data_IF_444902290393
#
_entry.id   IF_444902290393
#
_cell.length_a   1.000
_cell.length_b   1.000
_cell.length_c   1.000
_cell.angle_alpha   90.00
_cell.angle_beta   90.00
_cell.angle_gamma   90.00
#
_symmetry.space_group_name_H-M   'P 1'
#
loop_
_entity.id
_entity.type
_entity.pdbx_description
1 polymer ?
#
# COMPACT_ATOMS: atom_id res chain seq x y z
N UNK A 1 -11.00 -27.98 5.39
CA UNK A 1 -11.17 -25.94 5.47
C UNK A 1 -11.82 -26.05 7.00
N UNK A 2 -11.27 -25.23 8.05
CA UNK A 2 -12.06 -25.14 9.53
C UNK A 2 -13.56 -24.25 9.02
N UNK A 3 -14.24 -25.30 9.91
CA UNK A 3 -15.88 -24.52 9.74
C UNK A 3 -16.01 -23.32 10.36
N UNK A 4 -16.43 -22.40 9.75
CA UNK A 4 -16.03 -20.77 10.07
C UNK A 4 -17.51 -20.29 11.29
N UNK A 5 -17.08 -20.19 12.90
CA UNK A 5 -18.09 -20.12 14.02
C UNK A 5 -18.75 -18.81 13.79
N UNK A 6 -19.80 -18.86 13.11
CA UNK A 6 -20.82 -17.53 13.09
C UNK A 6 -21.62 -17.50 14.50
N UNK A 7 -21.21 -17.93 15.40
CA UNK A 7 -21.48 -16.84 16.88
C UNK A 7 -20.70 -16.16 17.11
N UNK A 8 -19.18 -16.47 16.76
CA UNK A 8 -18.11 -15.25 17.25
C UNK A 8 -18.39 -14.01 16.74
N UNK A 9 -18.11 -12.92 17.22
CA UNK A 9 -18.30 -11.45 16.57
C UNK A 9 -17.98 -11.45 15.02
N UNK A 10 -18.09 -10.96 14.40
CA UNK A 10 -18.51 -10.59 13.26
C UNK A 10 -16.87 -10.18 12.29
N UNK A 11 -16.11 -9.36 13.43
CA UNK A 11 -14.53 -9.27 13.08
C UNK A 11 -13.72 -10.26 12.99
N UNK A 12 -13.84 -11.15 13.58
CA UNK A 12 -13.47 -12.51 13.90
C UNK A 12 -13.80 -13.75 13.04
N UNK A 13 -15.00 -13.72 12.74
CA UNK A 13 -15.56 -14.30 11.81
C UNK A 13 -14.49 -13.88 10.16
N UNK A 14 -14.87 -12.90 9.78
CA UNK A 14 -14.07 -12.00 8.81
C UNK A 14 -12.24 -12.07 8.96
N UNK A 15 -11.90 -12.08 10.09
CA UNK A 15 -10.36 -12.31 10.34
C UNK A 15 -10.10 -13.47 9.86
N UNK A 16 -10.66 -14.64 10.43
CA UNK A 16 -10.25 -16.37 10.33
C UNK A 16 -10.79 -16.27 8.88
N UNK A 17 -12.05 -15.81 8.57
CA UNK A 17 -12.54 -16.65 7.26
C UNK A 17 -11.85 -16.28 6.11
N UNK A 18 -11.57 -14.53 6.19
CA UNK A 18 -10.78 -14.52 4.95
C UNK A 18 -9.13 -14.29 4.98
N UNK A 19 -8.59 -15.29 5.69
CA UNK A 19 -7.02 -15.10 6.09
C UNK A 19 -6.66 -16.06 4.92
N UNK A 20 -7.00 -17.05 4.41
CA UNK A 20 -6.10 -17.89 3.50
C UNK A 20 -5.67 -16.69 2.04
N UNK A 21 -7.28 -16.10 1.56
CA UNK A 21 -7.99 -15.65 0.55
C UNK A 21 -6.67 -14.40 0.65
N UNK A 22 -6.34 -13.50 1.78
CA UNK A 22 -5.62 -12.13 1.65
C UNK A 22 -4.24 -12.72 1.50
N UNK A 23 -3.79 -13.84 2.53
CA UNK A 23 -2.57 -14.23 2.31
C UNK A 23 -2.14 -14.68 0.30
N UNK A 24 -3.06 -14.86 -0.37
CA UNK A 24 -3.10 -14.85 -1.83
C UNK A 24 -3.12 -14.07 -2.74
N UNK A 25 -3.40 -12.89 -1.75
CA UNK A 25 -3.34 -11.62 -2.97
C UNK A 25 -2.25 -11.01 -2.83
N UNK A 26 -1.53 -11.00 -1.13
CA UNK A 26 -0.46 -10.25 -0.64
C UNK A 26 0.53 -10.93 -1.67
N UNK A 27 1.06 -12.09 -1.75
CA UNK A 27 2.23 -12.55 -2.40
C UNK A 27 1.81 -12.58 -3.78
N UNK A 28 1.02 -12.25 -4.70
CA UNK A 28 0.30 -11.98 -6.05
C UNK A 28 1.59 -11.19 -6.77
N UNK A 29 2.10 -10.91 -7.99
CA UNK A 29 3.02 -10.72 -8.44
C UNK A 29 2.58 -8.74 -8.82
N UNK A 30 1.79 -8.63 -8.68
CA UNK A 30 1.20 -7.12 -9.30
C UNK A 30 1.30 -6.72 -7.38
N UNK A 31 0.93 -7.33 -6.41
CA UNK A 31 0.99 -6.25 -5.35
C UNK A 31 2.41 -6.78 -4.99
N UNK A 32 3.43 -7.59 -5.20
CA UNK A 32 4.61 -7.74 -4.96
C UNK A 32 5.42 -6.01 -5.87
N UNK A 33 5.21 -6.43 -7.35
CA UNK A 33 5.63 -5.25 -8.09
C UNK A 33 5.27 -3.92 -7.37
N UNK A 34 3.75 -3.66 -7.09
CA UNK A 34 3.39 -2.30 -6.39
C UNK A 34 4.22 -2.22 -4.96
N UNK A 35 4.43 -3.15 -3.90
CA UNK A 35 5.38 -2.70 -2.81
C UNK A 35 6.96 -2.45 -3.58
N UNK A 36 7.37 -2.85 -3.99
CA UNK A 36 8.41 -2.46 -4.44
C UNK A 36 8.78 -1.60 -5.00
N UNK A 37 7.82 -1.16 -5.63
CA UNK A 37 7.77 0.59 -6.57
C UNK A 37 8.06 -0.20 -8.03
N UNK A 38 8.28 -1.21 -8.20
CA UNK A 38 8.28 -1.81 -9.69
C UNK A 38 7.36 -1.15 -10.80
N UNK A 39 6.69 -1.08 -10.70
CA UNK A 39 5.37 -0.37 -11.72
C UNK A 39 5.87 1.26 -12.40
N UNK A 40 5.62 1.05 -13.31
CA UNK A 40 6.01 2.03 -13.98
C UNK A 40 4.89 2.92 -13.53
N UNK A 41 5.21 4.71 -13.75
CA UNK A 41 3.96 5.93 -13.11
C UNK A 41 2.89 5.56 -13.48
N UNK A 42 2.69 5.19 -15.03
CA UNK A 42 1.49 5.46 -15.69
C UNK A 42 0.46 4.11 -15.22
N UNK A 43 1.33 2.71 -14.71
CA UNK A 43 0.23 1.41 -14.06
C UNK A 43 0.34 1.56 -13.40
N UNK A 44 0.63 2.81 -12.16
CA UNK A 44 0.28 2.59 -10.89
C UNK A 44 -0.68 4.20 -11.14
N UNK A 45 -1.37 4.75 -12.02
CA UNK A 45 -2.05 5.95 -12.14
C UNK A 45 -3.22 5.17 -12.26
N UNK A 46 -2.96 4.32 -13.94
CA UNK A 46 -3.85 3.11 -14.12
C UNK A 46 -4.29 2.40 -13.19
N UNK A 47 -3.99 1.76 -12.05
CA UNK A 47 -4.54 1.34 -11.09
C UNK A 47 -5.10 2.28 -10.17
N UNK A 48 -4.59 3.32 -9.28
CA UNK A 48 -5.35 4.08 -8.76
C UNK A 48 -6.99 4.95 -9.64
N UNK A 49 -7.22 4.92 -10.83
CA UNK A 49 -8.12 4.63 -11.61
C UNK A 49 -9.14 3.71 -11.64
N UNK A 50 -8.87 2.69 -11.59
CA UNK A 50 -9.53 1.28 -11.16
C UNK A 50 -9.64 1.10 -9.40
N UNK A 51 -9.04 1.90 -8.87
CA UNK A 51 -9.34 2.02 -7.35
C UNK A 51 -10.48 2.95 -7.02
N UNK A 52 -10.25 3.68 -7.73
CA UNK A 52 -11.23 5.08 -7.30
C UNK A 52 -12.92 4.26 -7.99
N UNK A 53 -12.78 4.12 -8.94
CA UNK A 53 -14.01 3.48 -9.41
C UNK A 53 -14.72 2.89 -8.50
N UNK A 54 -13.92 1.65 -7.80
CA UNK A 54 -14.07 1.04 -6.69
C UNK A 54 -14.67 1.75 -5.31
N UNK A 55 -13.80 2.22 -5.19
CA UNK A 55 -14.32 3.71 -4.24
C UNK A 55 -15.64 4.64 -4.16
N UNK A 56 -15.37 4.46 -5.44
CA UNK A 56 -16.33 5.75 -5.85
C UNK A 56 -17.75 5.57 -5.95
N UNK A 57 -17.57 3.77 -5.75
CA UNK A 57 -19.03 2.86 -5.96
C UNK A 57 -19.70 2.27 -4.54
N UNK A 58 -18.40 1.96 -3.88
CA UNK A 58 -19.32 1.42 -2.58
C UNK A 58 -19.53 2.23 -1.36
N UNK A 59 -18.76 3.86 -1.74
CA UNK A 59 -18.54 4.78 -1.12
C UNK A 59 -20.37 5.36 -0.98
N UNK A 60 -20.82 5.59 -2.47
CA UNK A 60 -21.83 6.52 -2.37
C UNK A 60 -22.80 5.16 -1.92
N UNK A 61 -22.83 3.80 -2.12
CA UNK A 61 -23.49 2.79 -1.37
C UNK A 61 -23.57 3.36 -0.06
N UNK A 62 -22.53 3.45 0.31
CA UNK A 62 -22.62 3.73 1.79
C UNK A 62 -23.12 4.42 2.41
N UNK A 63 -22.81 5.97 1.38
CA UNK A 63 -23.67 7.18 2.03
C UNK A 63 -25.49 6.93 1.62
N UNK A 64 -25.99 6.32 0.57
CA UNK A 64 -27.14 5.93 0.36
C UNK A 64 -27.69 5.42 2.16
N UNK A 65 -26.73 4.27 2.24
CA UNK A 65 -27.33 3.34 3.33
C UNK A 65 -27.08 4.13 4.49
N UNK A 66 -26.38 5.10 5.01
CA UNK A 66 -25.74 5.37 6.26
C UNK A 66 -26.52 5.18 7.40
N UNK A 67 -27.87 5.20 7.24
CA UNK A 67 -28.68 4.86 8.62
C UNK A 67 -29.24 3.06 8.35
N UNK A 68 -28.49 2.58 7.69
CA UNK A 68 -29.24 0.96 7.83
C UNK A 68 -28.14 0.63 9.25
N UNK A 69 -29.28 -0.21 9.84
CA UNK A 69 -28.49 -0.62 11.22
C UNK A 69 -27.20 -0.88 11.20
N UNK A 70 -26.77 -2.16 10.07
CA UNK A 70 -25.59 -2.84 10.13
C UNK A 70 -24.41 -2.19 9.86
N UNK A 71 -25.15 -0.95 8.72
CA UNK A 71 -23.86 0.26 8.25
C UNK A 71 -23.31 1.47 8.78
N UNK A 72 -24.46 1.57 9.80
CA UNK A 72 -24.23 3.08 10.18
C UNK A 72 -23.08 2.86 11.88
N UNK A 73 -22.83 1.90 12.13
CA UNK A 73 -22.07 1.84 13.25
C UNK A 73 -20.62 2.35 12.49
N UNK A 74 -20.24 2.02 11.22
CA UNK A 74 -18.88 2.47 11.29
C UNK A 74 -19.18 3.49 10.04
N UNK A 75 -19.88 4.20 9.52
CA UNK A 75 -19.95 5.42 8.86
C UNK A 75 -19.51 6.96 9.50
N UNK A 76 -18.09 6.61 8.46
CA UNK A 76 -17.40 8.15 9.13
C UNK A 76 -16.86 8.09 7.91
N UNK A 77 -17.36 9.19 6.85
CA UNK A 77 -16.60 9.57 5.75
C UNK A 77 -15.55 10.46 5.57
N UNK A 78 -15.77 11.62 6.73
CA UNK A 78 -15.03 12.09 7.01
C UNK A 78 -13.24 11.23 7.22
N UNK A 79 -13.15 10.51 8.12
CA UNK A 79 -12.56 9.16 8.32
C UNK A 79 -11.78 8.34 7.33
N UNK A 80 -12.93 7.97 7.24
CA UNK A 80 -12.59 6.21 5.90
C UNK A 80 -12.85 6.88 4.95
N UNK A 81 -13.58 7.85 4.07
CA UNK A 81 -13.89 8.09 2.90
C UNK A 81 -12.24 8.25 1.73
N UNK A 82 -11.83 7.74 0.73
CA UNK A 82 -10.95 7.55 -0.38
C UNK A 82 -10.83 7.78 -1.70
N UNK A 83 -12.14 8.07 -2.14
CA UNK A 83 -12.09 8.31 -3.40
C UNK A 83 -12.12 9.78 -3.94
N UNK A 84 -12.13 10.55 -2.54
CA UNK A 84 -11.60 12.05 -2.92
C UNK A 84 -9.97 12.19 -2.92
N UNK A 85 -9.39 11.37 -2.09
CA UNK A 85 -8.02 11.43 -1.68
C UNK A 85 -7.54 10.67 -3.75
N UNK A 86 -8.22 9.66 -3.95
CA UNK A 86 -7.72 8.86 -4.84
C UNK A 86 -7.52 10.08 -6.54
N UNK A 87 -8.87 10.63 -6.51
CA UNK A 87 -9.18 11.85 -7.32
C UNK A 87 -7.69 12.87 -7.41
N UNK A 88 -7.47 13.40 -6.18
CA UNK A 88 -6.45 14.44 -6.15
C UNK A 88 -4.95 13.63 -6.45
N UNK A 89 -4.96 12.81 -5.69
CA UNK A 89 -3.76 11.51 -6.17
C UNK A 89 -3.31 11.80 -7.40
N UNK A 90 -4.86 11.21 -8.24
CA UNK A 90 -4.42 10.41 -9.98
C UNK A 90 -4.63 12.31 -10.83
N UNK A 91 -5.06 13.67 -10.30
CA UNK A 91 -4.38 14.34 -10.93
C UNK A 91 -3.24 14.77 -10.59
N UNK A 92 -2.58 14.77 -9.35
CA UNK A 92 -1.62 15.26 -8.89
C UNK A 92 -0.04 14.78 -9.74
N UNK A 93 -0.33 13.39 -9.91
CA UNK A 93 0.30 12.23 -10.59
C UNK A 93 0.29 12.41 -12.34
N UNK A 94 -0.52 12.71 -12.64
CA UNK A 94 -0.85 13.40 -14.15
C UNK A 94 -0.52 14.49 -14.29
N UNK A 95 -0.51 15.54 -13.56
CA UNK A 95 0.05 16.99 -13.42
C UNK A 95 -1.14 17.76 -14.36
N UNK A 96 -2.08 17.37 -13.64
CA UNK A 96 -3.14 17.84 -14.23
C UNK A 96 -4.08 18.38 -13.20
N UNK A 97 -5.43 18.54 -13.39
CA UNK A 97 -6.36 19.49 -12.49
C UNK A 97 -7.38 18.11 -12.53
N UNK A 98 -7.98 18.23 -11.23
CA UNK A 98 -8.89 17.30 -10.80
C UNK A 98 -10.21 16.96 -11.77
N UNK A 99 -10.64 18.27 -11.95
CA UNK A 99 -11.30 18.10 -13.49
C UNK A 99 -11.09 17.53 -14.58
N UNK A 100 -9.87 17.67 -14.86
CA UNK A 100 -9.72 17.19 -16.31
C UNK A 100 -8.72 15.80 -15.87
N UNK A 101 -8.82 14.72 -14.88
CA UNK A 101 -8.09 13.77 -15.37
C UNK A 101 -8.86 12.42 -15.53
N UNK A 102 -10.22 12.87 -15.43
CA UNK A 102 -11.53 11.93 -16.62
C UNK A 102 -11.27 11.73 -17.64
N UNK A 103 -10.55 13.15 -18.36
CA UNK A 103 -10.39 13.46 -19.68
C UNK A 103 -9.10 12.74 -20.21
N UNK A 104 -7.70 12.51 -19.51
CA UNK A 104 -6.60 11.93 -19.81
C UNK A 104 -6.73 11.05 -20.45
N UNK A 105 -5.97 10.84 -21.24
CA UNK A 105 -5.50 9.43 -22.16
C UNK A 105 -5.23 8.11 -21.83
N UNK A 106 -4.92 8.26 -20.39
CA UNK A 106 -5.16 7.01 -19.74
C UNK A 106 -6.61 6.58 -18.88
N UNK A 107 -7.04 7.31 -18.61
CA UNK A 107 -8.70 7.11 -18.24
C UNK A 107 -9.28 6.79 -19.40
N UNK A 108 -9.21 7.79 -20.54
CA UNK A 108 -9.81 7.02 -21.72
C UNK A 108 -9.74 5.91 -22.40
N UNK A 109 -8.48 5.39 -22.34
CA UNK A 109 -7.81 3.70 -22.47
C UNK A 109 -8.69 3.35 -21.47
N UNK A 110 -8.58 3.42 -20.24
CA UNK A 110 -9.52 2.56 -19.38
C UNK A 110 -10.87 2.34 -19.64
N UNK A 111 -11.46 3.48 -19.96
CA UNK A 111 -13.09 3.32 -20.59
C UNK A 111 -13.41 3.45 -21.66
N UNK A 112 -12.37 2.97 -22.78
CA UNK A 112 -12.50 2.81 -23.98
C UNK A 112 -14.25 1.86 -24.44
N UNK A 113 -14.64 2.41 -25.66
CA UNK A 113 -16.15 2.18 -25.89
C UNK A 113 -17.24 2.73 -25.05
N UNK A 114 -16.86 3.25 -23.92
CA UNK A 114 -17.25 3.27 -22.85
C UNK A 114 -18.15 2.20 -21.95
N UNK A 115 -16.89 1.69 -21.64
CA UNK A 115 -17.19 0.22 -20.86
C UNK A 115 -16.09 -0.18 -20.11
N UNK A 116 -16.35 -0.31 -19.00
CA UNK A 116 -14.78 -0.39 -17.73
C UNK A 116 -14.41 -1.71 -18.08
N UNK A 117 -13.10 -2.06 -17.94
CA UNK A 117 -12.20 -3.43 -18.17
C UNK A 117 -13.35 -4.86 -17.44
N UNK A 118 -13.53 -5.67 -17.76
CA UNK A 118 -14.32 -6.90 -17.50
C UNK A 118 -14.24 -7.11 -15.71
N UNK A 119 -13.03 -7.20 -15.40
CA UNK A 119 -12.75 -7.40 -13.98
C UNK A 119 -13.05 -6.23 -12.94
N UNK A 120 -13.05 -4.92 -13.37
CA UNK A 120 -13.73 -4.01 -12.96
C UNK A 120 -15.12 -3.69 -12.76
N UNK A 121 -15.67 -3.92 -13.99
CA UNK A 121 -17.10 -3.91 -14.61
C UNK A 121 -17.91 -4.73 -13.40
N UNK A 122 -17.35 -6.23 -13.57
CA UNK A 122 -17.81 -7.01 -12.68
C UNK A 122 -17.89 -7.03 -11.30
N UNK A 123 -16.78 -5.60 -10.73
CA UNK A 123 -16.47 -5.83 -9.38
C UNK A 123 -17.83 -4.45 -8.81
N UNK A 124 -17.84 -3.36 -9.88
CA UNK A 124 -18.37 -1.75 -9.50
C UNK A 124 -20.17 -2.65 -10.09
N UNK A 125 -20.33 -3.17 -10.80
CA UNK A 125 -21.84 -4.01 -10.72
C UNK A 125 -21.96 -4.38 -9.59
N UNK A 126 -21.27 -5.67 -9.23
CA UNK A 126 -21.72 -5.91 -7.86
C UNK A 126 -21.87 -5.14 -6.63
N UNK A 127 -21.18 -4.19 -6.30
CA UNK A 127 -21.48 -3.63 -5.51
C UNK A 127 -22.76 -3.01 -5.72
N UNK A 128 -23.02 -2.17 -6.74
CA UNK A 128 -24.36 -1.72 -7.43
C UNK A 128 -25.70 -2.61 -7.10
N UNK A 129 -25.07 -3.90 -6.91
CA UNK A 129 -26.38 -4.33 -7.25
C UNK A 129 -26.83 -5.23 -5.78
N UNK A 130 -25.78 -4.55 -4.87
CA UNK A 130 -25.88 -4.47 -3.27
C UNK A 130 -26.72 -3.61 -2.41
N UNK A 131 -26.18 -2.63 -2.93
CA UNK A 131 -26.59 -1.02 -3.00
C UNK A 131 -28.06 -1.49 -3.06
N UNK A 132 -29.02 -1.69 -4.61
CA UNK A 132 -29.79 -1.33 -4.97
C UNK A 132 -30.59 -2.64 -4.63
N UNK A 133 -30.32 -3.80 -4.10
CA UNK A 133 -31.11 -4.69 -3.04
C UNK A 133 -31.64 -4.04 -1.92
N UNK A 134 -32.40 -5.14 -1.51
CA UNK A 134 -33.90 -4.89 -0.31
C UNK A 134 -32.67 -5.13 0.90
N UNK A 135 -31.36 -5.47 1.25
CA UNK A 135 -30.67 -5.42 1.85
C UNK A 135 -29.15 -5.27 1.57
N UNK A 136 -29.13 -3.88 2.45
CA UNK A 136 -27.35 -3.83 1.88
C UNK A 136 -26.26 -3.84 2.77
N UNK A 137 -26.95 -4.95 3.57
CA UNK A 137 -25.43 -4.97 4.86
C UNK A 137 -24.75 -6.00 4.13
N UNK A 138 -23.96 -6.18 3.12
CA UNK A 138 -23.40 -6.93 2.28
C UNK A 138 -22.15 -6.05 1.89
N UNK A 139 -22.76 -4.60 1.89
CA UNK A 139 -21.69 -3.32 1.49
C UNK A 139 -20.64 -3.75 2.77
N UNK A 140 -20.64 -3.55 3.61
CA UNK A 140 -20.07 -3.66 5.07
C UNK A 140 -18.60 -4.77 4.81
N UNK A 141 -18.70 -6.15 3.71
CA UNK A 141 -17.57 -6.56 3.30
C UNK A 141 -16.42 -5.61 2.49
N UNK A 142 -17.22 -4.68 1.90
CA UNK A 142 -16.46 -4.36 0.60
C UNK A 142 -15.74 -2.88 1.30
N UNK A 143 -16.21 -2.36 2.75
CA UNK A 143 -15.31 -1.48 3.50
C UNK A 143 -14.21 -1.94 4.34
N UNK A 144 -14.79 -3.01 4.79
CA UNK A 144 -14.10 -4.12 5.63
C UNK A 144 -12.92 -4.39 4.97
N UNK A 145 -12.65 -5.19 3.80
CA UNK A 145 -11.54 -5.71 3.54
C UNK A 145 -10.94 -4.06 2.58
N UNK A 146 -11.24 -3.13 1.81
CA UNK A 146 -10.36 -2.51 1.94
C UNK A 146 -10.51 -1.32 2.92
N UNK A 147 -11.11 -0.79 3.76
CA UNK A 147 -10.44 -0.02 4.60
C UNK A 147 -9.24 -0.33 5.60
N UNK A 148 -9.90 -1.33 6.22
CA UNK A 148 -8.46 -2.07 6.76
C UNK A 148 -7.49 -2.56 6.34
N UNK A 149 -7.45 -2.81 5.27
CA UNK A 149 -6.40 -3.28 4.07
C UNK A 149 -5.32 -1.86 4.42
N UNK A 150 -6.16 -0.56 3.67
CA UNK A 150 -5.24 0.33 3.70
C UNK A 150 -4.85 0.78 5.13
N UNK A 151 -5.24 0.87 6.50
CA UNK A 151 -4.90 1.21 7.21
C UNK A 151 -3.67 0.14 7.92
N UNK A 152 -3.49 -0.72 7.41
CA UNK A 152 -2.65 -2.07 7.99
C UNK A 152 -0.97 -2.38 6.96
N UNK A 153 -1.23 -1.72 5.60
CA UNK A 153 -0.01 -1.30 5.06
C UNK A 153 0.07 -0.17 4.55
N UNK A 154 -0.73 0.63 4.77
CA UNK A 154 -0.86 2.20 3.83
C UNK A 154 0.66 2.92 3.67
N UNK A 155 1.68 2.89 5.46
CA UNK A 155 2.51 3.25 5.57
C UNK A 155 4.04 2.46 4.56
N UNK A 156 3.73 1.20 4.83
CA UNK A 156 5.06 1.00 3.88
C UNK A 156 5.24 1.26 2.35
N UNK A 157 3.83 0.86 1.45
CA UNK A 157 3.29 1.27 0.27
C UNK A 157 3.64 2.49 0.44
N UNK A 158 3.37 3.97 0.71
CA UNK A 158 3.54 4.85 0.73
C UNK A 158 4.81 5.31 1.02
N UNK A 159 5.85 4.50 1.62
CA UNK A 159 7.70 4.66 1.89
C UNK A 159 7.75 4.65 0.02
N UNK A 160 7.34 3.04 0.15
CA UNK A 160 7.83 2.18 -1.69
C UNK A 160 7.95 3.50 -2.81
N UNK A 161 6.33 4.12 -2.93
CA UNK A 161 6.02 4.69 -3.75
C UNK A 161 6.51 6.43 -3.74
N UNK A 162 6.70 6.94 -2.55
CA UNK A 162 7.40 8.02 -2.52
C UNK A 162 9.12 7.77 -2.96
N UNK A 163 9.56 6.54 -2.72
CA UNK A 163 10.95 6.45 -3.11
C UNK A 163 10.88 6.43 -4.49
N UNK A 164 10.05 5.96 -5.07
CA UNK A 164 9.47 5.20 -6.09
C UNK A 164 9.41 5.65 -7.37
N UNK A 165 8.56 7.61 -7.03
CA UNK A 165 8.19 8.60 -7.87
C UNK A 165 8.39 9.17 -8.12
N UNK A 166 9.45 9.96 -6.72
CA UNK A 166 9.90 10.86 -6.55
C UNK A 166 8.90 11.85 -5.53
N UNK A 167 8.35 11.43 -4.95
CA UNK A 167 7.18 12.18 -4.18
C UNK A 167 7.32 12.33 -2.61
N UNK A 168 7.07 13.34 -2.10
CA UNK A 168 7.10 13.93 -0.80
C UNK A 168 6.63 12.37 0.24
N UNK A 169 6.86 12.37 1.28
CA UNK A 169 6.20 11.52 2.10
C UNK A 169 5.11 12.34 2.84
N UNK A 170 3.60 11.64 2.57
CA UNK A 170 2.51 12.52 3.25
C UNK A 170 2.19 13.27 2.47
N UNK A 171 2.40 13.58 1.24
CA UNK A 171 2.15 14.81 0.79
C UNK A 171 1.57 14.50 -0.70
N UNK A 172 1.11 15.11 -1.91
CA UNK A 172 0.02 14.88 -2.92
C UNK A 172 0.73 13.73 -3.96
N UNK A 173 0.01 12.70 -4.34
CA UNK A 173 -0.01 11.57 -4.73
C UNK A 173 -0.09 10.67 -3.68
N UNK A 174 0.07 10.79 -2.70
CA UNK A 174 0.44 9.74 -1.66
C UNK A 174 -0.85 9.88 -0.25
N UNK A 175 -2.10 10.94 -0.86
CA UNK A 175 -3.21 11.31 -0.28
C UNK A 175 -4.21 10.16 0.50
N UNK A 176 -4.55 8.93 -0.48
CA UNK A 176 -4.81 8.17 -0.12
C UNK A 176 -4.55 7.23 0.55
N UNK A 177 -3.22 6.94 0.90
CA UNK A 177 -2.58 5.99 2.28
C UNK A 177 -2.46 7.28 3.31
N UNK A 178 -2.95 8.21 3.49
CA UNK A 178 -2.96 9.55 4.41
C UNK A 178 -4.08 9.14 5.57
N UNK A 179 -4.24 8.99 6.70
CA UNK A 179 -5.38 8.88 7.58
C UNK A 179 -5.31 10.22 8.36
N UNK A 180 -6.42 10.70 8.87
CA UNK A 180 -6.46 11.35 10.57
C UNK A 180 -6.63 10.80 11.71
N UNK A 181 -6.34 11.74 12.48
CA UNK A 181 -7.08 11.09 13.89
C UNK A 181 -8.89 10.73 14.13
N UNK A 182 -8.91 9.56 14.71
CA UNK A 182 -10.51 9.42 15.02
C UNK A 182 -11.23 10.64 15.72
N UNK A 183 -10.68 11.16 16.35
CA UNK A 183 -11.38 12.76 16.78
C UNK A 183 -10.53 13.98 16.65
N UNK A 184 -9.76 14.05 15.63
CA UNK A 184 -9.78 15.15 15.52
C UNK A 184 -8.97 15.24 13.82
N UNK A 185 -8.56 16.49 13.66
CA UNK A 185 -8.09 16.65 11.98
C UNK A 185 -6.40 16.49 11.89
N UNK A 186 -5.81 16.15 12.95
CA UNK A 186 -4.33 16.14 12.78
C UNK A 186 -4.47 14.45 12.14
N UNK A 187 -3.06 14.48 11.52
CA UNK A 187 -2.62 13.00 11.01
C UNK A 187 -2.45 11.78 11.92
N UNK A 188 -2.71 11.00 11.39
CA UNK A 188 -2.79 9.44 12.24
C UNK A 188 -1.42 8.58 12.43
N UNK A 189 -1.19 8.87 13.91
CA UNK A 189 0.05 7.92 13.69
C UNK A 189 -0.41 6.46 13.96
N UNK A 190 0.97 5.43 13.97
CA UNK A 190 0.49 4.31 13.80
C UNK A 190 -0.52 3.54 14.89
N UNK A 191 0.15 4.09 16.00
CA UNK A 191 -0.72 4.04 16.85
C UNK A 191 -2.65 4.53 16.85
N UNK A 192 -2.63 5.54 16.33
CA UNK A 192 -4.06 5.52 16.34
C UNK A 192 -4.54 4.94 14.89
N UNK A 193 -3.61 4.90 14.16
CA UNK A 193 -4.19 3.27 12.76
C UNK A 193 -5.12 2.19 13.53
N UNK A 194 -4.40 1.99 14.52
CA UNK A 194 -4.50 0.77 15.23
C UNK A 194 -5.93 0.91 16.28
N UNK A 195 -6.49 2.36 16.77
CA UNK A 195 -7.76 2.42 17.55
C UNK A 195 -8.53 3.00 16.13
N UNK A 196 -8.43 3.06 15.42
CA UNK A 196 -9.31 3.14 13.93
C UNK A 196 -9.60 1.66 13.62
N UNK A 197 -8.83 1.20 13.97
CA UNK A 197 -9.20 -0.10 13.10
C UNK A 197 -10.19 -1.16 14.39
N UNK A 198 -9.44 -0.61 15.47
CA UNK A 198 -10.32 -1.31 16.58
C UNK A 198 -11.81 -0.66 16.63
N UNK A 199 -12.21 0.76 16.50
CA UNK A 199 -13.54 1.47 16.56
C UNK A 199 -13.98 0.31 15.08
N UNK A 200 -13.83 0.45 14.35
CA UNK A 200 -14.26 -0.14 12.74
C UNK A 200 -14.82 -1.54 13.15
N UNK A 201 -13.90 -2.27 14.09
CA UNK A 201 -14.34 -3.72 13.98
C UNK A 201 -15.32 -3.82 15.38
N UNK A 202 -15.19 -2.60 16.11
CA UNK A 202 -16.84 -2.71 17.47
C UNK A 202 -17.81 -2.21 16.69
N UNK A 203 -17.96 -1.31 15.61
CA UNK A 203 -18.95 -0.80 14.47
C UNK A 203 -19.29 -2.19 13.63
N UNK A 204 -18.99 -3.12 13.11
CA UNK A 204 -18.98 -4.03 12.73
C UNK A 204 -19.78 -5.61 13.81
N UNK A 205 -19.01 -5.61 14.58
CA UNK A 205 -19.84 -6.80 15.49
C UNK A 205 -21.13 -5.72 16.02
N UNK A 206 -21.07 -4.59 16.55
CA UNK A 206 -22.44 -4.04 17.04
C UNK A 206 -23.64 -3.96 15.61
N UNK A 207 -23.49 -3.44 14.70
CA UNK A 207 -24.21 -3.28 13.19
C UNK A 207 -24.45 -5.01 13.02
N UNK A 208 -23.71 -6.21 13.23
CA UNK A 208 -24.31 -7.38 12.91
C UNK A 208 -24.91 -8.12 14.24
N UNK A 209 -24.85 -7.60 15.33
CA UNK A 209 -24.93 -8.75 16.27
C UNK A 209 -25.28 -9.74 16.39
N UNK A 210 -26.05 -10.58 16.89
CA UNK A 210 -26.29 -11.89 16.62
C UNK A 210 -26.95 -12.46 15.38
N UNK A 211 -27.12 -11.17 14.30
CA UNK A 211 -27.64 -11.92 13.30
C UNK A 211 -27.03 -12.93 12.42
N UNK A 212 -26.95 -14.16 12.73
CA UNK A 212 -26.20 -15.11 11.96
C UNK A 212 -26.14 -15.39 10.30
N UNK A 213 -27.56 -14.77 9.32
CA UNK A 213 -27.39 -14.51 7.92
C UNK A 213 -27.15 -13.29 7.89
N UNK A 214 -26.78 -12.00 8.13
CA UNK A 214 -26.21 -10.96 8.39
C UNK A 214 -24.24 -11.72 7.97
N UNK A 215 -23.91 -12.04 9.15
CA UNK A 215 -22.79 -12.45 9.48
C UNK A 215 -22.30 -13.63 8.29
N UNK A 216 -23.41 -14.01 7.52
CA UNK A 216 -22.70 -15.05 6.15
C UNK A 216 -22.87 -14.81 5.20
N UNK A 217 -24.05 -13.50 5.26
CA UNK A 217 -23.99 -12.70 3.52
C UNK A 217 -22.66 -11.72 3.53
N UNK A 218 -22.14 -11.08 4.71
CA UNK A 218 -20.98 -10.32 4.62
C UNK A 218 -19.81 -11.07 4.69
N UNK A 219 -19.79 -12.07 5.29
CA UNK A 219 -18.53 -13.13 5.27
C UNK A 219 -18.37 -13.25 3.78
N UNK A 220 -19.56 -14.27 3.15
CA UNK A 220 -19.51 -14.77 1.57
C UNK A 220 -19.26 -13.17 0.54
N UNK A 221 -19.53 -12.41 1.19
CA UNK A 221 -19.34 -11.30 0.23
C UNK A 221 -17.58 -10.45 0.55
N UNK A 222 -17.32 -10.46 1.45
CA UNK A 222 -15.53 -10.41 1.82
C UNK A 222 -14.97 -11.53 0.85
N UNK A 223 -15.22 -12.78 0.85
CA UNK A 223 -14.48 -13.69 -0.29
C UNK A 223 -14.85 -13.16 -1.52
N UNK A 224 -15.73 -12.65 -2.01
CA UNK A 224 -15.92 -12.23 -3.00
C UNK A 224 -15.22 -11.19 -3.28
N UNK A 225 -15.23 -10.32 -2.48
CA UNK A 225 -14.39 -9.18 -2.53
C UNK A 225 -12.86 -9.38 -2.87
N UNK A 226 -11.98 -10.46 -2.13
CA UNK A 226 -10.85 -10.94 -2.37
C UNK A 226 -10.65 -11.53 -3.79
N UNK A 227 -11.80 -12.22 -3.90
CA UNK A 227 -11.82 -12.90 -5.94
C UNK A 227 -12.01 -11.38 -6.97
N UNK A 228 -12.16 -10.71 -6.16
CA UNK A 228 -12.30 -9.47 -7.59
C UNK A 228 -11.30 -9.21 -7.02
N UNK A 229 -10.60 -8.65 -5.93
CA UNK A 229 -9.30 -7.99 -5.90
C UNK A 229 -8.05 -8.64 -6.30
N UNK A 230 -8.06 -10.20 -6.36
CA UNK A 230 -7.54 -10.53 -7.50
C UNK A 230 -7.36 -10.95 -9.12
N UNK A 231 -8.64 -10.59 -9.56
CA UNK A 231 -9.03 -10.11 -10.32
C UNK A 231 -8.43 -9.27 -11.36
N UNK A 232 -8.76 -7.45 -10.33
CA UNK A 232 -8.52 -6.52 -10.66
C UNK A 232 -6.52 -7.11 -10.87
N UNK A 233 -5.66 -7.54 -10.03
CA UNK A 233 -4.31 -7.37 -10.60
C UNK A 233 -3.87 -7.99 -10.95
N UNK A 234 -4.42 -9.25 -11.82
CA UNK A 234 -4.48 -10.29 -12.68
C UNK A 234 -4.53 -9.11 -13.95
N UNK A 235 -5.33 -7.99 -14.38
CA UNK A 235 -5.25 -7.02 -14.94
C UNK A 235 -4.22 -6.14 -14.93
N UNK A 236 -3.89 -5.69 -13.75
CA UNK A 236 -2.88 -4.85 -13.56
C UNK A 236 -1.19 -5.74 -14.22
N UNK A 237 -1.05 -6.74 -13.99
CA UNK A 237 -0.08 -7.42 -14.61
C UNK A 237 0.06 -7.97 -15.92
N UNK A 238 -1.19 -8.07 -16.44
CA UNK A 238 -1.36 -8.35 -17.94
C UNK A 238 -0.80 -7.17 -18.66
N UNK A 239 -1.13 -5.73 -18.16
CA UNK A 239 -0.78 -4.40 -18.41
C UNK A 239 0.45 -4.11 -18.84
N UNK A 240 1.48 -4.81 -17.48
CA UNK A 240 2.82 -4.80 -16.94
C UNK A 240 3.31 -5.61 -17.75
N UNK A 241 2.73 -6.53 -18.07
CA UNK A 241 3.80 -8.15 -19.26
C UNK A 241 3.76 -6.77 -20.64
N UNK A 242 2.34 -6.84 -21.16
CA UNK A 242 2.74 -6.19 -22.45
C UNK A 242 3.21 -4.91 -23.02
N UNK A 243 3.47 -4.05 -21.49
CA UNK A 243 4.54 -2.52 -21.28
C UNK A 243 5.91 -3.19 -22.00
N UNK A 244 6.00 -4.35 -21.04
CA UNK A 244 7.38 -4.92 -21.04
C UNK A 244 7.55 -5.47 -22.79
N UNK A 245 6.70 -6.15 -23.64
CA UNK A 245 6.60 -6.21 -24.98
C UNK A 245 6.30 -5.30 -25.76
N UNK A 246 5.99 -4.13 -25.56
CA UNK A 246 6.05 -3.06 -26.21
C UNK A 246 7.55 -2.42 -26.39
N UNK A 247 8.56 -3.08 -26.21
CA UNK A 247 10.02 -2.03 -26.38
C UNK A 247 10.21 -1.52 -27.95
N UNK A 248 9.79 -0.44 -27.86
CA UNK A 248 10.42 0.54 -28.66
C UNK A 248 11.57 1.35 -28.40
N UNK A 249 12.56 0.91 -28.13
CA UNK A 249 13.85 1.46 -27.92
C UNK A 249 15.04 0.36 -27.64
N UNK A 250 15.57 -0.15 -28.57
CA UNK A 250 17.31 -0.56 -28.94
C UNK A 250 17.92 0.53 -27.97
N UNK A 251 18.51 0.11 -27.07
CA UNK A 251 19.84 1.04 -26.42
C UNK A 251 20.66 0.12 -26.77
N UNK A 252 21.35 0.51 -27.99
CA UNK A 252 22.88 0.73 -28.20
C UNK A 252 23.36 1.45 -26.70
N UNK A 253 24.41 0.77 -25.93
CA UNK A 253 24.85 1.49 -25.30
C UNK A 253 24.64 1.13 -23.73
N UNK A 254 24.71 -0.97 -23.61
CA UNK A 254 24.66 -1.25 -21.89
C UNK A 254 25.42 -2.32 -21.95
N UNK A 255 26.73 -2.43 -22.21
CA UNK A 255 27.17 -3.35 -21.68
C UNK A 255 27.56 -3.28 -19.90
N UNK A 256 26.85 -4.41 -19.41
CA UNK A 256 27.22 -4.15 -17.80
C UNK A 256 28.50 -4.01 -17.27
N UNK A 257 28.95 -2.76 -16.66
CA UNK A 257 30.03 -3.23 -15.84
C UNK A 257 29.84 -4.56 -14.88
N UNK A 258 30.69 -5.44 -15.18
CA UNK A 258 30.69 -6.62 -14.56
C UNK A 258 32.07 -5.95 -13.54
N UNK A 259 31.68 -6.02 -12.43
CA UNK A 259 33.34 -6.34 -11.85
C UNK A 259 33.28 -7.39 -11.40
N UNK A 260 34.98 -7.60 -11.28
CA UNK A 260 35.63 -8.88 -10.98
C UNK A 260 35.44 -9.42 -10.12
N UNK A 261 35.33 -10.54 -9.99
CA UNK A 261 34.73 -11.29 -8.38
C UNK A 261 35.89 -11.04 -7.32
N UNK A 262 37.00 -11.26 -7.72
CA UNK A 262 38.27 -10.62 -7.43
C UNK A 262 38.11 -9.27 -6.50
N UNK A 263 37.63 -7.88 -7.38
CA UNK A 263 37.65 -6.49 -6.59
C UNK A 263 36.54 -6.90 -5.63
N UNK A 264 35.44 -7.49 -5.83
CA UNK A 264 34.24 -7.77 -4.47
C UNK A 264 34.97 -8.45 -3.41
N UNK A 265 35.62 -9.43 -3.68
CA UNK A 265 36.35 -10.43 -2.52
C UNK A 265 37.22 -9.64 -1.35
N UNK A 266 38.50 -8.46 -2.43
CA UNK A 266 39.48 -7.92 -1.72
C UNK A 266 38.25 -6.80 -0.80
N UNK A 267 37.48 -6.09 -1.16
CA UNK A 267 36.57 -5.41 -0.25
C UNK A 267 35.86 -6.01 0.95
N UNK A 268 35.73 -7.05 0.56
CA UNK A 268 34.58 -8.45 1.62
C UNK A 268 36.30 -8.41 2.40
N UNK A 269 36.96 -8.53 2.57
CA UNK A 269 38.20 -9.29 3.28
C UNK A 269 38.91 -8.12 4.11
N UNK A 270 38.97 -7.03 3.13
CA UNK A 270 39.67 -6.04 3.86
C UNK A 270 38.56 -5.39 5.05
N UNK A 271 37.02 -5.47 4.75
CA UNK A 271 35.92 -4.91 5.59
C UNK A 271 36.35 -5.50 7.06
N UNK A 272 36.18 -7.34 6.64
CA UNK A 272 36.67 -8.51 7.66
C UNK A 272 37.66 -8.40 8.57
N UNK A 273 39.05 -8.39 7.90
CA UNK A 273 40.07 -7.66 8.28
C UNK A 273 39.86 -6.76 9.56
N UNK A 274 39.10 -5.58 9.09
CA UNK A 274 39.36 -4.15 10.05
C UNK A 274 38.18 -4.68 11.05
N UNK A 275 37.09 -5.26 10.59
CA UNK A 275 36.28 -5.75 11.74
C UNK A 275 36.99 -6.29 12.98
N UNK A 276 37.56 -7.68 12.49
CA UNK A 276 38.53 -8.30 13.38
C UNK A 276 39.35 -7.72 14.29
N UNK A 277 40.02 -6.79 13.20
CA UNK A 277 41.36 -6.11 14.12
C UNK A 277 40.52 -4.85 15.31
N UNK A 278 39.46 -4.40 14.90
CA UNK A 278 38.90 -3.52 15.64
C UNK A 278 38.08 -4.27 17.13
N UNK A 279 38.07 -5.51 17.07
CA UNK A 279 36.86 -6.19 17.92
C UNK A 279 38.28 -7.28 18.62
N UNK A 280 39.49 -7.48 17.95
CA UNK A 280 40.23 -8.22 18.72
C UNK A 280 41.34 -7.62 19.25
N UNK A 281 42.26 -6.88 18.76
CA UNK A 281 42.60 -5.84 19.65
C UNK A 281 42.38 -4.92 20.60
N UNK A 282 41.09 -4.07 20.85
CA UNK A 282 40.39 -4.09 21.81
C UNK A 282 40.32 -2.22 21.73
N UNK A 283 39.77 -2.10 20.12
CA UNK A 283 39.40 -1.01 19.96
C UNK A 283 38.36 -0.26 20.32
N UNK A 284 37.47 -1.03 20.67
CA UNK A 284 36.15 -0.79 21.15
C UNK A 284 36.37 -0.39 22.93
N UNK A 285 35.58 0.13 23.26
CA UNK A 285 35.11 1.13 24.93
C UNK A 285 36.09 2.10 25.17
N UNK A 286 36.31 2.53 26.42
CA UNK A 286 37.64 3.47 26.73
C UNK A 286 38.78 3.28 26.11
N UNK A 287 39.23 2.38 26.26
CA UNK A 287 40.54 1.86 25.71
C UNK A 287 40.75 2.65 24.39
N UNK A 288 39.88 2.14 23.71
CA UNK A 288 40.07 2.54 22.33
C UNK A 288 40.20 3.73 21.73
N UNK A 289 39.31 4.70 22.38
CA UNK A 289 39.45 6.40 22.52
C UNK A 289 41.05 6.28 22.86
N UNK A 290 41.51 5.93 24.16
CA UNK A 290 42.72 6.54 24.06
C UNK A 290 43.55 6.29 23.39
N UNK A 291 43.73 4.56 22.23
CA UNK A 291 43.93 4.83 21.37
C UNK A 291 44.03 5.42 20.07
N UNK A 292 43.11 5.76 19.62
CA UNK A 292 42.46 6.69 18.24
C UNK A 292 43.11 7.79 18.68
N UNK A 293 43.17 8.59 20.33
CA UNK A 293 44.11 10.10 20.65
C UNK A 293 45.52 9.62 20.32
N UNK A 294 46.18 8.70 20.77
CA UNK A 294 47.68 8.60 20.41
C UNK A 294 47.87 8.50 19.11
N UNK A 295 46.95 8.21 18.12
CA UNK A 295 47.03 7.81 16.61
C UNK A 295 46.82 9.47 15.81
N UNK A 296 45.77 10.51 16.86
CA UNK A 296 45.88 11.09 16.37
C UNK A 296 47.10 12.51 16.81
N UNK A 297 47.41 12.11 17.38
CA UNK A 297 49.06 12.91 18.23
C UNK A 297 49.97 12.19 17.17
N UNK A 298 50.08 11.54 17.30
CA UNK A 298 51.49 10.73 16.38
C UNK A 298 50.81 11.61 15.03
N UNK A 299 49.76 11.50 14.24
CA UNK A 299 49.35 11.75 12.67
C UNK A 299 49.93 13.84 12.83
N UNK A 300 49.74 14.06 14.00
CA UNK A 300 49.77 15.87 14.07
C UNK A 300 51.60 15.68 14.51
N UNK A 301 51.97 15.17 15.03
CA UNK A 301 53.82 15.25 15.06
C UNK A 301 54.29 14.81 13.97
N UNK A 302 53.63 14.22 13.05
CA UNK A 302 54.00 13.99 11.46
C UNK A 302 53.94 15.61 10.74
N UNK A 303 52.99 16.11 11.06
CA UNK A 303 52.87 17.44 10.31
C UNK A 303 54.32 19.09 10.97
N UNK A 304 55.12 18.53 11.55
CA UNK A 304 56.32 19.37 11.90
C UNK A 304 57.13 19.61 11.50
N UNK A 305 57.74 19.55 10.72
CA UNK A 305 58.68 19.77 9.74
C UNK A 305 59.46 21.28 9.77
N UNK A 306 60.56 21.32 10.77
CA UNK A 306 61.41 22.99 11.19
C UNK A 306 61.51 23.68 9.48
N UNK A 307 61.33 25.09 10.01
CA UNK A 307 61.71 26.06 9.36
C UNK A 307 63.27 26.26 9.71
N UNK A 308 64.37 26.38 9.27
CA UNK A 308 65.49 26.36 9.59
C UNK A 308 65.41 28.60 8.95
N UNK A 309 65.83 28.86 10.29
CA UNK A 309 66.69 29.99 10.35
C UNK A 309 67.83 30.08 9.80
#
# INVERSE_FOLDING_TARGET
MSVIDLSQPLSDVLREGTKKAHEEVEVSPAASAMLKGELAKEEYVRFLMMLWHIYDTFERGLERHQNHPVLEPTYNPTLLARAPHLSADIAHLLGVTESQWKSHRIHAQLTANGTLPPALATYTARIQEIADSSDPSALLAHAYVRYLGDLSGGQTIQRALAKAYGLTMGGAGLSFYSFKELHSSKPASIGEMKKIKDWFRAGMNKGAGDNMDVKAAVMEEASRVFEFTGTIFKEVDRHRADAKSRVVFENKDDEPRSYPLASVISVILAICVAHFALTVFGFTGERGYEKLVMVEEWLAGLGGVRKPE
#
